data_IF_686574250499
#
_entry.id   IF_686574250499
#
_cell.length_a   1.000
_cell.length_b   1.000
_cell.length_c   1.000
_cell.angle_alpha   90.00
_cell.angle_beta   90.00
_cell.angle_gamma   90.00
#
_symmetry.space_group_name_H-M   'P 1'
#
loop_
_entity.id
_entity.type
_entity.pdbx_description
1 polymer ?
#
# COMPACT_ATOMS: atom_id res chain seq x y z
N UNK A 1 -24.27 -66.73 12.31
CA UNK A 1 -23.07 -66.80 13.71
C UNK A 1 -22.12 -65.36 13.24
N UNK A 2 -22.42 -65.19 13.94
CA UNK A 2 -21.06 -63.97 14.32
C UNK A 2 -20.85 -62.88 14.09
N UNK A 3 -20.89 -61.53 14.22
CA UNK A 3 -19.93 -60.80 14.79
C UNK A 3 -18.95 -60.21 13.57
N UNK A 4 -18.36 -59.09 13.71
CA UNK A 4 -18.56 -57.59 14.22
C UNK A 4 -18.45 -56.38 14.00
N UNK A 5 -19.81 -55.55 14.08
CA UNK A 5 -19.22 -54.20 13.93
C UNK A 5 -17.69 -53.52 14.61
N UNK A 6 -17.05 -52.80 14.57
CA UNK A 6 -16.66 -51.83 15.26
C UNK A 6 -15.44 -50.95 14.65
N UNK A 7 -14.60 -50.00 13.99
CA UNK A 7 -14.30 -49.53 13.74
C UNK A 7 -14.25 -48.57 12.73
N UNK A 8 -15.41 -47.35 12.67
CA UNK A 8 -15.35 -46.81 12.17
C UNK A 8 -14.93 -44.89 12.88
N UNK A 9 -14.69 -45.01 14.01
CA UNK A 9 -14.71 -44.00 15.30
C UNK A 9 -13.71 -43.28 15.36
N UNK A 10 -12.14 -44.10 14.53
CA UNK A 10 -10.68 -43.63 14.87
C UNK A 10 -9.71 -42.30 14.42
N UNK A 11 -10.92 -42.44 13.40
CA UNK A 11 -10.81 -41.27 12.19
C UNK A 11 -10.22 -39.62 12.45
N UNK A 12 -11.59 -39.46 13.39
CA UNK A 12 -11.90 -38.35 13.21
C UNK A 12 -11.34 -37.43 14.82
N UNK A 13 -10.71 -37.84 15.22
CA UNK A 13 -9.77 -37.45 16.43
C UNK A 13 -8.50 -37.19 16.44
N UNK A 14 -7.89 -37.29 15.23
CA UNK A 14 -6.58 -37.00 14.88
C UNK A 14 -6.27 -35.81 14.02
N UNK A 15 -7.65 -34.94 13.92
CA UNK A 15 -7.14 -33.92 13.14
C UNK A 15 -7.46 -32.68 13.87
N UNK A 16 -7.57 -32.29 15.69
CA UNK A 16 -7.60 -31.53 16.33
C UNK A 16 -6.05 -30.98 16.79
N UNK A 17 -4.86 -31.81 16.40
CA UNK A 17 -3.84 -31.52 17.83
C UNK A 17 -2.68 -31.29 16.90
N UNK A 18 -2.82 -30.26 15.40
CA UNK A 18 -1.46 -29.50 15.64
C UNK A 18 -1.79 -28.81 14.82
N UNK A 19 -1.77 -27.44 15.61
CA UNK A 19 -1.96 -25.65 15.04
C UNK A 19 -1.18 -25.25 16.32
N UNK A 20 -0.40 -25.08 16.87
CA UNK A 20 0.62 -24.81 17.69
C UNK A 20 1.38 -23.39 17.02
N UNK A 21 0.38 -22.77 17.40
CA UNK A 21 0.48 -21.29 16.44
C UNK A 21 2.32 -20.59 17.28
N UNK A 22 3.14 -20.95 16.82
CA UNK A 22 4.36 -20.53 16.63
C UNK A 22 4.09 -18.71 16.74
N UNK A 23 3.79 -18.07 17.75
CA UNK A 23 4.12 -16.28 18.07
C UNK A 23 5.72 -15.93 17.43
N UNK A 24 6.18 -15.94 16.38
CA UNK A 24 7.49 -15.40 16.09
C UNK A 24 6.92 -14.01 16.43
N UNK A 25 7.67 -13.53 17.50
CA UNK A 25 8.25 -12.06 18.10
C UNK A 25 9.10 -11.49 16.72
N UNK A 26 8.40 -10.69 16.21
CA UNK A 26 9.19 -9.68 15.10
C UNK A 26 9.94 -8.90 15.67
N UNK A 27 11.27 -8.97 16.38
CA UNK A 27 11.60 -8.09 16.96
C UNK A 27 12.63 -7.37 15.73
N UNK A 28 11.82 -5.84 15.20
CA UNK A 28 12.85 -5.13 14.56
C UNK A 28 13.98 -5.03 14.82
N UNK A 29 14.93 -5.57 13.81
CA UNK A 29 16.39 -5.44 14.27
C UNK A 29 16.44 -3.83 14.17
N UNK A 30 17.35 -3.21 15.18
CA UNK A 30 17.57 -2.33 15.45
C UNK A 30 18.40 -1.26 14.25
N UNK A 31 18.27 -0.41 14.08
CA UNK A 31 18.38 -0.37 12.45
C UNK A 31 19.85 0.38 12.64
N UNK A 32 20.89 -0.87 11.77
CA UNK A 32 22.13 -0.78 11.62
C UNK A 32 22.40 0.28 11.03
N UNK A 33 23.43 1.43 12.11
CA UNK A 33 24.37 2.64 11.25
C UNK A 33 25.09 2.52 10.60
N UNK A 34 25.43 1.43 9.34
CA UNK A 34 25.20 0.86 8.05
C UNK A 34 24.99 2.43 7.24
N UNK A 35 25.85 3.61 6.81
CA UNK A 35 25.72 4.56 5.66
C UNK A 35 24.66 3.38 4.86
N UNK A 36 23.17 4.50 4.66
CA UNK A 36 22.47 3.31 3.56
C UNK A 36 22.97 3.74 2.75
N UNK A 37 22.75 2.50 1.78
CA UNK A 37 23.18 2.25 0.23
C UNK A 37 22.32 3.55 -0.48
N UNK A 38 22.84 4.23 -1.26
CA UNK A 38 22.94 4.60 -2.21
C UNK A 38 22.29 4.17 -3.39
N UNK A 39 21.44 4.54 -4.29
CA UNK A 39 21.03 3.30 -5.17
C UNK A 39 20.93 4.77 -6.65
N UNK A 40 22.00 4.81 -7.29
CA UNK A 40 21.70 5.35 -8.57
C UNK A 40 20.32 4.90 -9.81
N UNK A 41 20.01 5.35 -10.61
CA UNK A 41 19.26 5.21 -11.51
C UNK A 41 19.41 4.08 -12.18
N UNK A 42 20.79 4.04 -12.45
CA UNK A 42 21.37 3.46 -13.76
C UNK A 42 21.82 2.36 -12.73
N UNK A 43 21.83 1.93 -11.35
CA UNK A 43 21.50 0.66 -10.86
C UNK A 43 20.65 0.53 -11.07
N UNK A 44 19.44 0.55 -10.75
CA UNK A 44 18.12 0.29 -10.59
C UNK A 44 17.39 -0.21 -11.76
N UNK A 45 18.24 0.77 -13.34
CA UNK A 45 17.90 0.52 -14.07
C UNK A 45 18.76 -1.16 -14.43
N UNK A 46 19.66 -1.43 -14.12
CA UNK A 46 20.15 -2.51 -14.20
C UNK A 46 19.37 -3.68 -13.67
N UNK A 47 18.44 -3.25 -12.26
CA UNK A 47 17.95 -4.74 -11.86
C UNK A 47 16.99 -5.06 -12.62
N UNK A 48 16.32 -4.01 -13.41
CA UNK A 48 14.95 -4.33 -14.60
C UNK A 48 15.53 -5.21 -15.60
N UNK A 49 16.94 -4.82 -16.45
CA UNK A 49 17.37 -5.27 -17.15
C UNK A 49 18.18 -7.08 -16.93
N UNK A 50 17.93 -7.84 -16.06
CA UNK A 50 17.98 -8.88 -15.28
C UNK A 50 17.61 -9.90 -16.37
N UNK A 51 17.82 -11.05 -16.26
CA UNK A 51 17.22 -12.19 -16.89
C UNK A 51 16.13 -12.27 -15.26
N UNK A 52 14.60 -12.58 -16.14
CA UNK A 52 13.48 -12.38 -14.80
C UNK A 52 13.68 -13.70 -14.08
N UNK A 53 14.19 -14.52 -14.21
CA UNK A 53 14.50 -15.46 -13.19
C UNK A 53 15.62 -15.39 -12.27
N UNK A 54 16.55 -14.66 -12.43
CA UNK A 54 17.68 -14.13 -12.06
C UNK A 54 16.82 -13.03 -10.50
N UNK A 55 16.52 -12.00 -11.25
CA UNK A 55 15.51 -10.84 -10.30
C UNK A 55 15.04 -11.20 -9.30
N UNK A 56 13.43 -12.40 -9.59
CA UNK A 56 13.21 -12.63 -9.12
C UNK A 56 13.97 -13.88 -7.71
N UNK A 57 14.81 -14.89 -7.97
CA UNK A 57 15.53 -14.99 -7.16
C UNK A 57 16.19 -14.28 -6.44
N UNK A 58 16.43 -12.85 -6.41
CA UNK A 58 17.09 -12.03 -5.91
C UNK A 58 16.23 -11.46 -4.96
N UNK A 59 15.12 -11.06 -5.22
CA UNK A 59 13.98 -9.99 -4.69
C UNK A 59 13.77 -11.14 -4.10
N UNK A 60 13.53 -12.57 -3.75
CA UNK A 60 12.75 -13.61 -3.08
C UNK A 60 13.81 -13.62 -1.80
N UNK A 61 15.32 -13.60 -2.36
CA UNK A 61 16.44 -13.71 -1.34
C UNK A 61 16.31 -12.55 0.05
N UNK A 62 16.30 -11.27 -0.74
CA UNK A 62 15.99 -10.13 0.75
C UNK A 62 14.73 -10.35 0.84
N UNK A 63 13.78 -10.92 0.66
CA UNK A 63 12.40 -10.47 1.35
C UNK A 63 12.50 -11.64 2.11
N UNK A 64 12.85 -13.07 2.26
CA UNK A 64 13.02 -13.88 3.14
C UNK A 64 14.04 -13.49 4.19
N UNK A 65 15.09 -12.75 4.19
CA UNK A 65 16.03 -11.82 5.11
C UNK A 65 15.47 -11.49 6.05
N UNK A 66 13.92 -10.72 5.75
CA UNK A 66 13.34 -9.48 6.43
C UNK A 66 11.91 -9.60 7.10
N UNK A 67 11.65 -10.84 5.86
CA UNK A 67 9.93 -10.84 6.49
C UNK A 67 10.23 -12.42 6.23
N UNK A 68 8.42 -12.83 6.90
CA UNK A 68 8.09 -14.36 6.51
C UNK A 68 7.44 -14.10 5.42
N UNK A 69 7.83 -14.56 4.20
CA UNK A 69 7.56 -14.35 2.65
C UNK A 69 5.92 -15.42 2.67
N UNK A 70 5.20 -15.91 3.51
CA UNK A 70 3.90 -16.16 3.63
C UNK A 70 3.00 -15.75 4.06
N UNK A 71 3.15 -14.27 4.85
CA UNK A 71 2.70 -13.77 5.62
C UNK A 71 2.09 -12.27 4.84
N UNK A 72 0.85 -11.59 5.01
CA UNK A 72 0.78 -10.77 3.76
C UNK A 72 0.01 -9.79 4.97
N UNK A 73 0.13 -8.58 4.54
CA UNK A 73 -0.28 -7.43 5.40
C UNK A 73 -1.78 -6.94 4.87
N UNK A 74 -2.68 -6.70 5.34
CA UNK A 74 -3.93 -6.70 4.72
C UNK A 74 -4.31 -5.13 5.76
N UNK A 75 -4.52 -3.94 4.66
CA UNK A 75 -5.01 -2.86 4.86
C UNK A 75 -6.37 -2.30 4.02
N UNK A 76 -6.99 -2.05 5.13
CA UNK A 76 -8.79 -1.68 4.21
C UNK A 76 -8.72 0.19 3.85
N UNK A 77 -9.26 0.26 2.86
CA UNK A 77 -9.33 2.10 2.63
C UNK A 77 -10.63 2.59 2.52
N UNK A 78 -10.84 3.49 3.39
CA UNK A 78 -11.84 4.28 3.12
C UNK A 78 -11.90 5.58 2.71
N UNK A 79 -12.61 6.05 1.72
CA UNK A 79 -12.85 7.61 1.19
C UNK A 79 -13.67 8.54 2.43
N UNK A 80 -12.43 9.05 3.48
CA UNK A 80 -13.54 9.75 4.27
C UNK A 80 -14.47 11.14 3.87
N UNK A 81 -13.64 11.59 2.48
CA UNK A 81 -14.20 12.94 1.42
C UNK A 81 -13.50 12.42 0.04
N UNK A 82 -14.45 12.29 -0.79
CA UNK A 82 -14.74 11.85 -2.12
C UNK A 82 -14.63 13.20 -3.15
N UNK A 83 -14.32 13.12 -3.93
CA UNK A 83 -14.03 14.13 -5.10
C UNK A 83 -13.76 15.95 -5.08
N UNK A 84 -13.95 16.68 -6.05
CA UNK A 84 -13.39 17.84 -5.68
C UNK A 84 -12.36 18.10 -5.35
N UNK A 85 -11.23 17.36 -5.38
CA UNK A 85 -10.01 17.99 -5.44
C UNK A 85 -9.24 19.51 -6.11
N UNK A 86 -8.52 20.10 -5.54
CA UNK A 86 -8.19 21.35 -6.32
C UNK A 86 -6.33 21.41 -6.92
N UNK A 87 -6.50 19.55 -7.33
CA UNK A 87 -5.09 19.54 -8.24
C UNK A 87 -5.53 18.56 -9.28
N UNK A 88 -4.91 19.13 -10.13
CA UNK A 88 -5.25 18.42 -11.64
C UNK A 88 -4.24 16.97 -12.22
N UNK A 89 -3.70 16.33 -10.89
CA UNK A 89 -3.47 15.21 -11.15
C UNK A 89 -4.10 14.06 -12.45
N UNK A 90 -3.13 13.64 -13.50
CA UNK A 90 -3.84 13.35 -14.71
C UNK A 90 -4.72 11.88 -14.74
N UNK A 91 -4.11 11.09 -13.86
CA UNK A 91 -4.80 9.85 -13.37
C UNK A 91 -6.12 9.50 -12.41
N UNK A 92 -6.13 11.54 -11.61
CA UNK A 92 -7.04 11.08 -10.98
C UNK A 92 -8.47 11.89 -10.78
N UNK A 93 -9.43 10.49 -10.80
CA UNK A 93 -11.00 10.95 -10.86
C UNK A 93 -11.53 11.59 -10.27
N UNK A 94 -11.24 12.36 -8.82
CA UNK A 94 -11.29 13.36 -8.19
C UNK A 94 -10.68 14.59 -8.27
N UNK A 95 -10.13 14.53 -8.84
CA UNK A 95 -9.54 15.90 -10.02
C UNK A 95 -10.67 16.95 -9.96
N UNK A 96 -11.05 18.31 -9.59
CA UNK A 96 -12.09 18.82 -9.93
C UNK A 96 -11.64 19.57 -11.40
N UNK A 97 -10.49 19.52 -12.19
CA UNK A 97 -10.22 19.30 -13.56
C UNK A 97 -10.94 18.76 -14.62
N UNK A 98 -11.13 17.31 -14.17
CA UNK A 98 -11.44 16.30 -14.79
C UNK A 98 -12.61 16.44 -14.87
N UNK A 99 -13.63 15.57 -16.14
CA UNK A 99 -14.99 15.03 -16.22
C UNK A 99 -15.18 13.57 -16.14
N UNK A 100 -14.68 13.55 -14.99
CA UNK A 100 -14.54 12.05 -14.47
C UNK A 100 -16.18 11.44 -13.84
N UNK A 101 -16.97 11.97 -13.63
CA UNK A 101 -18.19 11.55 -12.70
C UNK A 101 -18.16 11.39 -11.34
N UNK A 102 -16.96 11.70 -10.59
CA UNK A 102 -16.80 11.37 -9.38
C UNK A 102 -17.36 12.44 -8.82
N UNK A 103 -18.67 12.28 -7.72
CA UNK A 103 -19.50 13.17 -7.19
C UNK A 103 -18.63 13.73 -5.98
N UNK A 104 -18.51 15.61 -5.40
CA UNK A 104 -17.78 15.82 -4.79
C UNK A 104 -18.99 15.81 -3.29
N UNK A 105 -18.68 14.62 -2.23
CA UNK A 105 -19.51 14.78 -1.19
C UNK A 105 -18.30 15.11 0.11
N UNK A 106 -19.75 15.48 1.06
CA UNK A 106 -19.00 15.99 2.18
C UNK A 106 -18.20 15.17 2.91
N UNK A 107 -17.34 15.57 3.58
CA UNK A 107 -16.41 14.37 4.75
C UNK A 107 -17.77 13.47 5.53
N UNK A 108 -16.67 12.08 5.67
CA UNK A 108 -18.33 11.67 6.43
C UNK A 108 -17.81 11.73 7.85
N UNK A 109 -19.29 11.65 8.74
CA UNK A 109 -19.25 11.36 9.90
C UNK A 109 -18.43 10.64 10.78
N UNK A 110 -18.16 11.04 12.27
CA UNK A 110 -17.00 10.10 12.14
C UNK A 110 -17.77 8.46 13.15
N UNK A 111 -19.54 8.61 13.27
CA UNK A 111 -20.20 6.93 13.16
C UNK A 111 -19.89 6.07 12.10
N UNK A 112 -20.08 6.68 10.63
CA UNK A 112 -19.70 5.95 9.42
C UNK A 112 -18.27 5.36 9.41
N UNK A 113 -17.35 6.20 9.61
CA UNK A 113 -16.02 5.90 9.44
C UNK A 113 -15.60 4.77 10.67
N UNK A 114 -16.28 4.92 11.91
CA UNK A 114 -16.20 3.62 13.15
C UNK A 114 -16.97 2.50 12.18
N UNK A 115 -17.54 2.53 11.79
CA UNK A 115 -18.38 1.44 11.04
C UNK A 115 -17.92 0.62 10.12
N UNK A 116 -17.10 1.54 9.80
CA UNK A 116 -16.38 0.82 8.64
C UNK A 116 -14.71 0.21 9.04
N UNK A 117 -14.78 1.12 9.93
CA UNK A 117 -13.16 0.14 10.54
C UNK A 117 -13.40 -0.99 11.32
N UNK A 118 -14.67 -1.19 12.20
CA UNK A 118 -15.24 -2.29 12.72
C UNK A 118 -14.84 -3.35 11.52
N UNK A 119 -16.03 -3.24 10.89
CA UNK A 119 -16.30 -4.48 9.55
C UNK A 119 -14.72 -4.12 9.04
N UNK A 120 -14.14 -3.54 8.71
CA UNK A 120 -12.27 -4.02 8.06
C UNK A 120 -11.52 -4.69 9.24
N UNK A 121 -11.96 -4.46 10.42
CA UNK A 121 -11.20 -5.24 11.55
C UNK A 121 -11.46 -7.12 11.18
N UNK A 122 -12.74 -7.02 11.84
CA UNK A 122 -13.91 -7.75 11.62
C UNK A 122 -13.34 -8.75 10.16
N UNK A 123 -13.25 -8.38 9.29
CA UNK A 123 -12.96 -8.90 8.02
C UNK A 123 -10.88 -9.32 8.39
N UNK A 124 -10.41 -8.54 8.89
CA UNK A 124 -9.26 -9.29 9.56
C UNK A 124 -8.08 -8.30 8.65
N UNK A 125 -8.52 -6.91 8.57
CA UNK A 125 -7.36 -5.73 8.22
C UNK A 125 -6.57 -5.78 9.53
N UNK A 126 -5.52 -5.50 9.83
CA UNK A 126 -4.74 -4.81 10.42
C UNK A 126 -4.70 -3.15 10.36
N UNK A 127 -4.68 -2.66 9.44
CA UNK A 127 -4.55 -1.24 8.64
C UNK A 127 -6.10 -0.96 8.42
N UNK A 128 -5.93 0.33 8.63
CA UNK A 128 -7.67 0.72 8.52
C UNK A 128 -6.73 2.38 7.90
N UNK A 129 -6.83 2.35 6.29
CA UNK A 129 -6.55 3.64 6.04
C UNK A 129 -7.41 5.09 5.87
N UNK A 130 -7.34 6.03 5.69
CA UNK A 130 -8.51 7.01 5.67
C UNK A 130 -7.98 8.23 4.60
N UNK A 131 -8.89 8.48 3.62
CA UNK A 131 -7.99 8.94 2.28
C UNK A 131 -9.15 10.48 2.04
N UNK A 132 -8.88 11.38 1.91
CA UNK A 132 -9.32 12.55 1.54
C UNK A 132 -9.15 13.33 0.33
N UNK A 133 -9.89 13.53 -0.83
CA UNK A 133 -9.45 14.50 -1.79
C UNK A 133 -9.42 16.04 -1.47
N UNK A 134 -8.24 16.17 -1.15
CA UNK A 134 -7.51 17.21 -0.68
C UNK A 134 -6.64 17.90 -1.27
N UNK A 135 -6.14 19.10 -1.67
CA UNK A 135 -4.49 20.13 -1.73
C UNK A 135 -4.19 19.55 -0.40
N UNK A 136 -5.08 20.01 0.69
CA UNK A 136 -4.45 20.32 2.10
C UNK A 136 -5.44 20.09 2.48
N UNK A 137 -5.73 19.54 3.81
CA UNK A 137 -6.39 20.06 4.94
C UNK A 137 -6.82 21.22 5.46
N UNK A 138 -8.28 21.81 5.80
CA UNK A 138 -8.62 23.12 6.30
C UNK A 138 -8.26 22.99 7.57
N UNK A 139 -8.29 23.38 8.64
CA UNK A 139 -8.56 23.90 9.79
C UNK A 139 -10.17 23.01 10.36
N UNK A 140 -10.79 23.30 9.86
CA UNK A 140 -12.18 22.70 10.27
C UNK A 140 -12.06 21.22 10.41
N UNK A 141 -11.41 20.64 8.97
CA UNK A 141 -11.43 19.44 8.65
C UNK A 141 -10.61 18.82 9.43
N UNK A 142 -9.37 19.10 9.55
CA UNK A 142 -8.18 18.52 10.72
C UNK A 142 -9.13 17.94 11.92
N UNK A 143 -9.79 18.93 12.46
CA UNK A 143 -10.20 18.81 13.89
C UNK A 143 -11.06 17.18 14.09
N UNK A 144 -11.80 17.32 12.69
CA UNK A 144 -12.76 16.02 12.82
C UNK A 144 -11.57 14.98 12.39
N UNK A 145 -10.55 14.90 11.15
CA UNK A 145 -9.74 13.69 11.41
C UNK A 145 -8.93 13.67 12.48
N UNK A 146 -8.78 14.38 13.41
CA UNK A 146 -8.00 13.98 14.67
C UNK A 146 -9.27 13.14 15.56
N UNK A 147 -9.90 12.95 15.53
CA UNK A 147 -11.17 12.27 16.43
C UNK A 147 -11.20 11.03 15.46
N UNK A 148 -11.39 10.75 14.46
CA UNK A 148 -11.32 9.82 13.13
C UNK A 148 -10.24 8.71 14.01
N UNK A 149 -8.83 9.75 13.60
CA UNK A 149 -7.43 8.79 13.95
C UNK A 149 -7.87 8.43 15.47
N UNK A 150 -8.38 8.69 16.60
CA UNK A 150 -8.12 8.44 17.76
C UNK A 150 -8.81 7.83 17.94
N UNK A 151 -10.18 7.41 17.43
CA UNK A 151 -11.30 6.68 17.51
C UNK A 151 -10.73 5.29 16.37
N UNK A 152 -10.59 5.17 15.45
CA UNK A 152 -9.87 4.23 15.04
C UNK A 152 -9.07 3.29 15.32
N UNK A 153 -7.88 4.38 15.89
CA UNK A 153 -7.04 3.75 16.63
C UNK A 153 -7.39 2.93 17.98
N UNK A 154 -8.14 3.64 18.47
CA UNK A 154 -8.64 2.71 19.99
C UNK A 154 -9.35 1.24 19.62
N UNK A 155 -9.52 1.27 18.20
CA UNK A 155 -10.12 -0.20 17.99
C UNK A 155 -9.21 -1.12 17.94
N UNK A 156 -7.85 -0.69 18.37
CA UNK A 156 -6.52 -1.45 18.20
C UNK A 156 -6.42 -1.82 16.74
N UNK A 157 -6.61 -0.83 15.46
CA UNK A 157 -6.43 -0.83 14.71
C UNK A 157 -4.95 -0.19 14.21
N UNK A 158 -4.17 -0.89 13.25
CA UNK A 158 -3.17 0.44 12.73
C UNK A 158 -3.76 1.61 11.79
N UNK A 159 -3.35 2.92 11.90
CA UNK A 159 -4.16 3.98 11.02
C UNK A 159 -2.89 4.86 10.32
N UNK A 160 -3.29 4.89 8.90
CA UNK A 160 -2.77 5.76 8.30
C UNK A 160 -3.88 6.56 7.31
N UNK A 161 -3.39 7.72 7.20
CA UNK A 161 -4.30 8.74 6.76
C UNK A 161 -3.53 9.62 5.49
N UNK A 162 -4.32 9.67 4.02
CA UNK A 162 -3.71 10.39 2.67
C UNK A 162 -4.37 11.85 2.87
N UNK A 163 -4.24 13.00 3.26
CA UNK A 163 -4.97 13.82 3.17
C UNK A 163 -4.67 15.62 2.08
N UNK A 164 -3.59 14.98 1.41
CA UNK A 164 -2.93 15.83 0.72
C UNK A 164 -1.46 16.38 1.82
N UNK A 165 -1.09 17.51 1.30
CA UNK A 165 0.13 18.37 1.56
C UNK A 165 -0.55 18.76 3.02
N UNK A 166 0.54 18.72 3.86
CA UNK A 166 0.56 19.32 5.44
C UNK A 166 1.72 19.96 5.89
N UNK A 167 1.57 20.89 6.58
CA UNK A 167 2.10 21.75 7.20
C UNK A 167 2.67 21.44 8.23
N UNK A 168 3.97 22.03 9.07
CA UNK A 168 4.38 20.98 10.61
C UNK A 168 3.44 20.89 11.90
N UNK A 169 2.71 22.06 12.24
CA UNK A 169 1.27 22.24 12.99
C UNK A 169 0.66 21.19 12.69
N UNK A 170 0.37 20.58 11.50
CA UNK A 170 -0.82 19.18 10.79
C UNK A 170 -0.34 18.27 11.61
N UNK A 171 1.01 17.89 10.83
CA UNK A 171 1.66 17.11 10.99
C UNK A 171 1.96 16.41 12.46
N UNK A 172 2.13 17.59 13.16
CA UNK A 172 2.55 17.36 14.69
C UNK A 172 0.93 17.13 15.22
N UNK A 173 0.16 17.65 15.04
CA UNK A 173 -1.45 17.26 15.33
C UNK A 173 -1.66 16.04 15.12
N UNK A 174 -1.57 15.19 14.10
CA UNK A 174 -1.86 14.10 13.62
C UNK A 174 -1.06 13.20 14.53
N UNK A 175 0.32 13.35 14.34
CA UNK A 175 1.39 12.74 15.16
C UNK A 175 0.26 12.56 16.59
N UNK A 176 0.24 13.14 17.23
CA UNK A 176 -0.31 13.96 18.84
C UNK A 176 -1.59 12.88 18.90
N UNK A 177 -2.43 13.14 17.56
CA UNK A 177 -3.67 11.82 17.66
C UNK A 177 -3.59 10.26 17.67
N UNK A 178 -2.02 10.11 17.81
CA UNK A 178 -1.71 8.53 17.23
C UNK A 178 -1.40 8.16 15.78
N UNK A 179 -1.59 8.93 14.99
CA UNK A 179 -1.40 8.33 13.45
C UNK A 179 0.17 7.37 13.22
N UNK A 180 -0.24 6.49 13.18
CA UNK A 180 0.74 5.69 12.72
C UNK A 180 1.78 5.96 11.11
N UNK A 181 1.24 6.00 10.23
CA UNK A 181 1.23 6.38 8.89
C UNK A 181 0.71 7.33 8.44
N UNK A 182 1.28 8.17 7.71
CA UNK A 182 0.80 9.59 6.97
C UNK A 182 1.05 9.06 5.27
N UNK A 183 0.12 8.93 4.47
CA UNK A 183 0.43 8.29 2.81
C UNK A 183 0.66 9.59 2.02
N UNK A 184 1.59 9.85 1.86
CA UNK A 184 1.88 10.85 0.40
C UNK A 184 2.52 10.26 -0.27
N UNK A 185 2.28 9.43 -1.97
CA UNK A 185 2.59 9.11 -3.12
C UNK A 185 3.75 10.00 -3.61
N UNK A 186 4.99 9.59 -4.51
CA UNK A 186 5.91 10.68 -5.16
C UNK A 186 5.21 10.69 -6.69
N UNK A 187 3.94 9.60 -6.69
CA UNK A 187 3.55 8.94 -7.88
C UNK A 187 4.14 8.75 -9.07
N UNK A 188 5.46 9.50 -9.73
CA UNK A 188 6.51 9.25 -10.68
C UNK A 188 7.78 9.74 -10.11
N UNK A 189 8.53 9.52 -11.32
CA UNK A 189 9.65 10.31 -11.42
C UNK A 189 9.94 11.39 -11.21
N UNK A 190 11.05 12.30 -11.17
CA UNK A 190 10.82 13.98 -10.83
C UNK A 190 11.00 14.39 -12.44
N UNK A 191 11.60 13.43 -13.32
CA UNK A 191 11.65 14.43 -14.40
C UNK A 191 10.36 14.08 -15.40
N UNK A 192 9.58 13.22 -14.96
CA UNK A 192 8.46 12.72 -15.83
C UNK A 192 6.96 13.44 -15.04
N UNK A 193 7.21 14.00 -13.68
CA UNK A 193 6.20 14.79 -12.88
C UNK A 193 5.27 15.77 -12.96
N UNK A 194 5.91 16.43 -13.87
CA UNK A 194 5.37 17.90 -14.81
C UNK A 194 4.65 17.46 -16.10
N UNK A 195 4.71 16.14 -16.68
CA UNK A 195 3.95 15.46 -17.58
C UNK A 195 2.43 15.07 -17.01
N UNK A 196 1.82 15.02 -15.49
CA UNK A 196 1.13 14.46 -15.01
C UNK A 196 0.36 15.62 -14.14
N UNK A 197 1.43 16.46 -13.39
CA UNK A 197 0.64 17.70 -12.56
C UNK A 197 1.30 18.52 -12.64
N UNK A 198 0.25 19.60 -12.67
CA UNK A 198 1.04 21.11 -12.76
C UNK A 198 0.22 22.29 -11.83
N UNK A 199 -0.48 21.49 -10.73
CA UNK A 199 -1.03 22.75 -9.57
C UNK A 199 0.15 22.66 -8.34
N UNK A 200 1.34 21.54 -8.37
CA UNK A 200 2.07 21.66 -7.22
C UNK A 200 3.34 21.27 -7.92
N UNK A 201 4.51 21.41 -7.31
CA UNK A 201 5.81 21.04 -7.91
C UNK A 201 5.99 19.58 -6.55
N UNK A 202 7.40 19.02 -7.73
CA UNK A 202 7.52 17.47 -7.17
C UNK A 202 8.19 17.95 -5.64
N UNK A 203 9.24 19.10 -5.78
CA UNK A 203 9.31 19.11 -3.76
C UNK A 203 8.45 19.17 -3.09
N UNK A 204 7.26 20.23 -3.52
CA UNK A 204 6.12 20.07 -2.58
C UNK A 204 6.06 18.68 -1.63
N UNK A 205 6.14 17.23 -2.41
CA UNK A 205 5.98 15.79 -1.81
C UNK A 205 6.51 15.96 -1.03
N UNK A 206 7.91 15.76 -1.53
CA UNK A 206 9.23 16.14 -0.72
C UNK A 206 9.02 16.61 1.07
N UNK A 207 8.88 18.04 0.54
CA UNK A 207 8.98 18.69 1.95
C UNK A 207 6.92 18.01 3.22
N UNK A 208 6.48 17.80 2.37
CA UNK A 208 5.45 17.09 3.16
C UNK A 208 5.71 15.83 3.77
N UNK A 209 7.07 14.79 3.20
CA UNK A 209 7.28 13.89 3.55
C UNK A 209 8.04 13.99 4.77
N UNK A 210 9.31 14.94 4.78
CA UNK A 210 10.15 15.33 5.32
C UNK A 210 9.38 15.91 7.02
N UNK A 211 8.31 16.42 6.73
CA UNK A 211 7.59 17.01 8.01
C UNK A 211 6.86 16.16 8.68
N UNK A 212 6.64 15.15 8.25
CA UNK A 212 5.84 13.43 8.26
C UNK A 212 6.83 12.83 9.06
N UNK A 213 8.01 13.26 8.35
CA UNK A 213 9.29 12.61 9.29
C UNK A 213 9.72 13.17 10.92
N UNK A 214 9.71 14.47 10.21
CA UNK A 214 10.11 15.55 11.45
C UNK A 214 9.19 15.43 12.54
N UNK A 215 8.08 14.86 12.54
CA UNK A 215 6.67 15.04 12.96
C UNK A 215 6.81 13.50 14.23
N UNK A 216 7.93 12.37 13.57
CA UNK A 216 8.08 11.18 14.26
C UNK A 216 6.56 10.43 13.42
N UNK A 217 5.97 10.28 12.55
CA UNK A 217 5.16 8.80 11.73
C UNK A 217 6.19 8.46 10.67
N UNK A 218 5.43 7.07 10.78
CA UNK A 218 6.10 6.55 9.40
C UNK A 218 5.34 7.02 7.92
N UNK A 219 5.84 7.17 6.93
CA UNK A 219 6.13 7.69 5.88
C UNK A 219 5.58 6.02 4.80
N UNK A 220 4.39 6.30 4.57
CA UNK A 220 3.68 5.33 3.25
C UNK A 220 3.89 6.26 1.88
N UNK A 221 4.80 5.87 1.10
CA UNK A 221 4.76 6.62 -0.21
C UNK A 221 5.55 5.41 -1.17
N UNK A 222 5.48 5.95 -2.46
CA UNK A 222 5.36 5.11 -3.09
C UNK A 222 5.12 6.10 -4.35
N UNK A 223 4.16 4.93 -6.04
CA UNK A 223 3.97 5.47 -7.12
C UNK A 223 3.18 4.90 -8.22
N UNK A 224 2.33 5.62 -9.29
CA UNK A 224 1.43 4.75 -10.35
C UNK A 224 2.60 4.19 -11.17
N UNK A 225 2.84 3.44 -11.93
CA UNK A 225 3.48 2.84 -12.59
C UNK A 225 2.51 2.35 -14.23
N UNK A 226 2.72 2.65 -15.48
CA UNK A 226 1.78 3.06 -16.42
C UNK A 226 1.34 4.27 -17.17
N UNK A 227 1.86 5.05 -16.49
CA UNK A 227 1.50 6.49 -16.75
C UNK A 227 2.16 7.13 -18.43
N UNK A 228 2.79 5.70 -18.85
CA UNK A 228 3.73 6.35 -20.48
C UNK A 228 5.17 6.78 -19.99
N UNK A 229 5.54 6.33 -18.47
CA UNK A 229 6.94 6.88 -17.94
C UNK A 229 8.03 5.62 -18.84
N UNK A 230 9.11 5.92 -19.09
CA UNK A 230 9.97 5.33 -19.79
C UNK A 230 10.62 4.50 -18.72
N UNK A 231 11.38 3.45 -19.13
CA UNK A 231 12.24 2.44 -18.27
C UNK A 231 13.33 2.99 -17.18
N UNK A 232 14.07 4.47 -17.94
CA UNK A 232 14.70 4.62 -16.94
C UNK A 232 13.89 5.70 -15.94
N UNK A 233 13.31 6.61 -15.78
CA UNK A 233 11.71 6.98 -15.45
C UNK A 233 11.40 6.64 -14.50
N UNK A 234 10.75 4.84 -14.47
CA UNK A 234 10.18 4.40 -13.56
C UNK A 234 11.56 3.52 -12.76
N UNK A 235 12.72 3.52 -12.98
CA UNK A 235 14.08 3.72 -12.08
C UNK A 235 13.99 3.92 -10.99
N UNK A 236 14.42 5.97 -11.76
CA UNK A 236 14.05 7.00 -11.29
C UNK A 236 13.31 6.84 -10.27
N UNK A 237 12.38 6.63 -10.42
CA UNK A 237 10.99 6.60 -9.10
C UNK A 237 11.36 5.44 -7.90
N UNK A 238 11.52 4.63 -7.85
CA UNK A 238 12.29 3.54 -7.08
C UNK A 238 13.70 3.73 -6.68
N UNK A 239 14.43 4.89 -7.63
CA UNK A 239 15.68 5.52 -6.58
C UNK A 239 15.19 6.40 -6.01
N UNK A 240 14.68 7.51 -6.27
CA UNK A 240 14.01 8.25 -5.48
C UNK A 240 13.72 8.09 -4.04
N UNK A 241 12.78 7.04 -3.90
CA UNK A 241 11.97 6.34 -2.62
C UNK A 241 13.21 5.63 -1.93
N UNK A 242 13.88 4.75 -2.26
CA UNK A 242 15.40 4.21 -2.13
C UNK A 242 16.30 4.64 -1.69
N UNK A 243 16.25 5.94 -1.73
CA UNK A 243 17.48 6.93 -1.00
C UNK A 243 17.02 7.76 -0.23
N UNK A 244 15.03 7.91 0.05
CA UNK A 244 15.01 8.80 1.22
C UNK A 244 15.75 8.07 2.45
N UNK A 245 15.57 8.83 3.35
CA UNK A 245 16.66 8.63 4.60
C UNK A 245 15.58 8.57 5.87
N UNK A 246 14.95 7.95 6.78
CA UNK A 246 15.05 6.42 5.79
C UNK A 246 14.18 6.16 4.41
N UNK A 247 14.37 5.23 3.80
CA UNK A 247 13.41 4.99 2.78
C UNK A 247 12.17 4.61 3.38
N UNK A 248 10.90 4.83 2.94
CA UNK A 248 9.54 4.50 3.55
C UNK A 248 9.26 3.38 4.16
N UNK A 249 9.05 2.93 5.19
CA UNK A 249 8.24 1.74 5.77
C UNK A 249 7.72 1.05 4.63
N UNK A 250 6.85 1.79 4.17
CA UNK A 250 5.74 1.27 3.21
C UNK A 250 5.21 2.06 1.92
N UNK A 251 5.30 1.06 0.78
CA UNK A 251 5.95 1.44 -0.56
C UNK A 251 4.37 0.82 -1.55
N UNK A 252 3.40 1.52 -1.36
CA UNK A 252 2.73 1.34 -2.52
C UNK A 252 3.02 1.42 -4.12
N UNK A 253 2.79 0.82 -4.43
CA UNK A 253 3.19 0.30 -6.27
C UNK A 253 1.44 -0.20 -6.72
N UNK A 254 1.31 1.18 -7.54
CA UNK A 254 -0.05 1.26 -8.17
C UNK A 254 -0.10 0.72 -9.62
N UNK A 255 -0.36 -0.30 -10.32
CA UNK A 255 -0.51 -0.17 -11.35
C UNK A 255 -1.99 1.12 -12.02
N UNK A 256 -1.90 1.56 -13.34
CA UNK A 256 -3.00 2.87 -13.56
C UNK A 256 -4.07 2.22 -13.67
N UNK A 257 -4.92 2.94 -13.09
CA UNK A 257 -6.54 2.67 -13.42
C UNK A 257 -7.23 3.59 -14.54
N UNK A 258 -7.32 3.32 -15.67
CA UNK A 258 -7.60 4.22 -16.17
C UNK A 258 -9.35 4.44 -16.08
N UNK A 259 -9.48 5.66 -15.74
CA UNK A 259 -10.75 6.06 -15.47
C UNK A 259 -11.51 7.23 -16.85
N UNK A 260 -12.43 6.99 -17.61
CA UNK A 260 -13.26 7.76 -18.71
C UNK A 260 -13.52 8.96 -17.89
N UNK A 261 -12.59 10.11 -18.57
CA UNK A 261 -12.82 11.42 -18.09
C UNK A 261 -11.80 11.98 -17.31
N UNK A 262 -10.68 11.14 -17.56
CA UNK A 262 -9.61 11.71 -16.85
C UNK A 262 -8.16 12.21 -18.18
N UNK A 263 -7.43 13.00 -18.43
CA UNK A 263 -6.06 12.82 -19.15
C UNK A 263 -5.44 11.73 -19.68
N UNK A 264 -5.38 10.76 -18.78
CA UNK A 264 -4.85 9.28 -18.96
C UNK A 264 -5.69 7.93 -19.17
N UNK A 265 -6.83 8.58 -19.82
CA UNK A 265 -7.94 7.07 -19.47
C UNK A 265 -7.42 6.54 -21.15
N UNK A 266 -6.64 7.30 -22.36
CA UNK A 266 -6.35 6.45 -23.23
C UNK A 266 -5.17 5.65 -23.62
N UNK A 267 -4.18 5.96 -22.07
CA UNK A 267 -3.23 5.51 -21.95
C UNK A 267 -2.53 3.88 -22.20
N UNK A 268 -1.35 3.54 -23.08
CA UNK A 268 -1.38 2.33 -22.99
C UNK A 268 -1.15 0.87 -21.97
N UNK A 269 -1.47 -0.27 -22.40
CA UNK A 269 -1.62 -1.23 -20.96
C UNK A 269 -0.11 -1.28 -20.64
N UNK A 270 0.57 -0.93 -19.22
CA UNK A 270 1.98 -1.86 -18.78
C UNK A 270 1.60 -3.03 -19.05
N UNK A 271 2.85 -3.73 -19.49
CA UNK A 271 3.26 -4.95 -19.82
C UNK A 271 2.89 -5.99 -18.50
N UNK A 272 2.16 -7.03 -17.58
CA UNK A 272 2.29 -7.23 -16.54
C UNK A 272 3.35 -7.87 -15.83
N UNK A 273 4.69 -7.77 -16.84
CA UNK A 273 5.93 -8.71 -16.42
C UNK A 273 7.01 -7.26 -15.97
N UNK A 274 6.89 -6.27 -16.95
CA UNK A 274 7.34 -4.98 -15.88
C UNK A 274 6.59 -4.65 -14.98
N UNK A 275 5.44 -4.95 -14.10
CA UNK A 275 4.47 -4.65 -13.24
C UNK A 275 5.33 -5.07 -12.12
N UNK A 276 5.97 -6.62 -12.81
CA UNK A 276 6.06 -7.50 -11.44
C UNK A 276 7.86 -7.69 -11.15
N UNK A 277 8.61 -6.74 -12.45
CA UNK A 277 9.92 -6.58 -12.47
C UNK A 277 10.36 -5.01 -11.09
N UNK A 278 8.80 -4.16 -11.22
CA UNK A 278 9.10 -3.03 -10.30
C UNK A 278 8.50 -3.22 -8.99
N UNK A 279 8.14 -4.43 -8.64
CA UNK A 279 8.01 -4.88 -7.40
C UNK A 279 9.05 -5.69 -6.83
N UNK A 280 9.72 -6.21 -7.64
CA UNK A 280 10.94 -6.68 -7.32
C UNK A 280 11.92 -5.61 -7.37
N UNK A 281 12.13 -5.18 -7.67
CA UNK A 281 13.01 -3.63 -7.70
C UNK A 281 12.78 -2.79 -6.55
N UNK A 282 11.61 -2.59 -6.20
CA UNK A 282 11.06 -2.05 -4.90
C UNK A 282 11.59 -2.64 -3.70
N UNK A 283 11.58 -4.25 -3.66
CA UNK A 283 12.11 -5.39 -2.54
C UNK A 283 13.62 -5.04 -2.31
N UNK A 284 14.39 -5.61 -3.78
CA UNK A 284 15.69 -5.34 -3.38
C UNK A 284 16.48 -4.31 -2.81
N UNK A 285 15.52 -2.68 -3.49
CA UNK A 285 16.50 -1.30 -2.82
C UNK A 285 15.65 -0.78 -1.56
N UNK A 286 14.63 -1.61 -1.38
CA UNK A 286 14.16 -1.29 0.15
C UNK A 286 13.65 -2.33 0.95
N UNK A 287 14.93 -3.07 1.53
CA UNK A 287 14.51 -4.50 1.72
C UNK A 287 13.80 -4.95 3.45
N UNK A 288 13.32 -3.57 3.92
CA UNK A 288 12.56 -3.51 5.18
C UNK A 288 11.15 -3.13 5.44
N UNK A 289 11.00 -2.09 4.20
CA UNK A 289 10.05 -1.70 3.56
C UNK A 289 8.56 -2.53 2.96
N UNK A 290 7.32 -2.21 3.62
CA UNK A 290 5.76 -3.42 3.47
C UNK A 290 5.81 -2.64 1.88
N UNK A 291 6.14 -4.21 0.80
CA UNK A 291 5.81 -3.45 -0.75
C UNK A 291 4.42 -4.14 -0.84
N UNK A 292 3.75 -2.94 -1.33
CA UNK A 292 2.20 -2.98 -1.30
C UNK A 292 1.74 -2.94 -2.81
N UNK A 293 0.74 -4.05 -3.47
CA UNK A 293 0.14 -3.92 -4.15
C UNK A 293 -1.00 -3.22 -4.05
N UNK A 294 -1.53 -2.41 -4.84
CA UNK A 294 -2.08 -0.73 -4.49
C UNK A 294 -3.44 -1.00 -5.57
N UNK A 295 -3.47 -0.07 -6.40
CA UNK A 295 -4.35 -0.22 -7.26
C UNK A 295 -4.08 -0.96 -8.44
N UNK A 296 -4.98 -1.14 -9.33
CA UNK A 296 -4.81 -1.99 -10.58
C UNK A 296 -5.16 -3.30 -10.37
N UNK A 297 -5.29 -3.85 -8.66
CA UNK A 297 -4.96 -4.99 -8.98
C UNK A 297 -6.75 -5.99 -9.21
N UNK A 298 -7.53 -5.40 -9.51
CA UNK A 298 -9.28 -5.84 -9.93
C UNK A 298 -9.03 -6.73 -11.46
N UNK A 299 -7.70 -5.71 -12.40
CA UNK A 299 -7.66 -5.91 -13.76
C UNK A 299 -6.25 -7.23 -13.92
N UNK A 300 -5.50 -7.55 -12.86
CA UNK A 300 -4.33 -8.80 -12.45
C UNK A 300 -4.98 -10.07 -12.51
N UNK A 301 -4.52 -11.10 -13.32
CA UNK A 301 -4.70 -12.65 -13.18
C UNK A 301 -4.07 -12.88 -11.88
N UNK A 302 -4.95 -13.84 -11.38
CA UNK A 302 -3.92 -14.67 -10.01
C UNK A 302 -2.68 -15.02 -10.70
N UNK A 303 -2.36 -15.35 -12.03
CA UNK A 303 -1.06 -15.66 -11.64
C UNK A 303 -0.10 -14.55 -11.93
N UNK A 304 -0.07 -13.39 -12.05
CA UNK A 304 0.34 -11.92 -12.03
C UNK A 304 0.58 -11.62 -10.63
N UNK A 305 -0.79 -11.70 -9.88
CA UNK A 305 -0.42 -11.17 -8.14
C UNK A 305 0.29 -12.54 -7.66
N UNK A 306 0.20 -13.86 -7.87
CA UNK A 306 1.55 -14.51 -7.51
C UNK A 306 2.84 -14.40 -8.01
N UNK A 307 3.12 -14.08 -8.72
CA UNK A 307 4.35 -13.29 -9.40
C UNK A 307 4.62 -12.40 -8.49
N UNK A 308 3.77 -11.29 -8.27
CA UNK A 308 4.49 -10.20 -7.18
C UNK A 308 4.84 -10.16 -6.05
N UNK A 309 3.35 -11.52 -5.46
CA UNK A 309 4.32 -11.87 -4.27
C UNK A 309 5.65 -12.72 -3.80
N UNK A 310 5.89 -13.65 -5.00
CA UNK A 310 6.78 -14.00 -5.95
C UNK A 310 8.15 -12.90 -5.62
N UNK A 311 7.78 -11.67 -6.40
CA UNK A 311 8.51 -10.94 -6.33
C UNK A 311 8.69 -9.74 -5.00
N UNK A 312 8.04 -9.95 -4.06
CA UNK A 312 8.47 -9.93 -2.52
C UNK A 312 7.71 -8.73 -2.13
N UNK A 313 6.35 -8.28 -2.55
CA UNK A 313 5.09 -7.90 -2.39
C UNK A 313 4.73 -8.65 -1.23
N UNK A 314 4.30 -7.98 -0.45
CA UNK A 314 3.98 -8.25 1.24
C UNK A 314 2.96 -7.49 1.66
N UNK A 315 2.17 -6.67 1.23
CA UNK A 315 0.92 -5.99 1.77
C UNK A 315 -0.02 -5.74 0.27
N UNK A 316 -1.55 -5.83 0.82
CA UNK A 316 -2.33 -5.03 -0.34
C UNK A 316 -3.29 -4.52 0.60
N UNK A 317 -4.02 -3.66 -0.49
CA UNK A 317 -5.09 -3.24 -0.06
C UNK A 317 -6.42 -4.34 0.05
N UNK A 318 -6.93 -4.67 1.13
CA UNK A 318 -8.01 -5.38 1.51
C UNK A 318 -9.23 -4.76 1.25
N UNK A 319 -10.80 -5.65 0.67
CA UNK A 319 -12.08 -4.96 0.53
C UNK A 319 -12.41 -4.62 -0.44
N UNK A 320 -13.31 -4.57 -1.00
CA UNK A 320 -13.99 -4.00 -2.47
C UNK A 320 -13.61 -3.11 -3.27
N UNK A 321 -13.25 -1.91 -2.46
CA UNK A 321 -13.38 -0.63 -2.83
C UNK A 321 -12.09 -0.12 -2.81
N UNK A 322 -11.34 0.40 -3.13
CA UNK A 322 -10.50 2.14 -2.94
C UNK A 322 -11.30 3.40 -2.93
N UNK A 323 -10.24 4.39 -3.26
CA UNK A 323 -10.67 5.76 -2.94
C UNK A 323 -12.15 6.02 -3.60
N UNK A 324 -12.07 5.47 -5.37
CA UNK A 324 -12.81 5.74 -6.01
C UNK A 324 -12.86 4.67 -7.40
N UNK A 325 -12.53 3.73 -7.18
CA UNK A 325 -12.05 2.31 -7.95
C UNK A 325 -12.51 1.23 -7.49
N UNK A 326 -12.83 -0.01 -7.93
CA UNK A 326 -13.03 -1.24 -7.67
C UNK A 326 -11.56 -1.88 -7.07
N UNK A 327 -11.78 -3.01 -6.24
CA UNK A 327 -10.83 -3.78 -5.65
C UNK A 327 -11.20 -5.13 -5.62
N UNK A 328 -10.18 -6.17 -5.87
CA UNK A 328 -10.85 -7.67 -5.69
C UNK A 328 -11.78 -7.63 -4.61
N UNK A 329 -12.86 -8.55 -4.41
CA UNK A 329 -13.42 -8.65 -3.19
C UNK A 329 -12.77 -9.42 -2.42
N UNK A 330 -13.33 -9.60 -0.88
CA UNK A 330 -12.72 -10.24 0.14
C UNK A 330 -12.54 -11.54 -0.25
N UNK A 331 -13.49 -12.55 -0.69
CA UNK A 331 -13.03 -14.00 -1.03
C UNK A 331 -12.47 -14.01 -1.92
N UNK A 332 -12.45 -13.03 -2.80
CA UNK A 332 -11.36 -13.22 -4.23
C UNK A 332 -10.17 -13.76 -3.53
N UNK A 333 -9.60 -12.59 -2.33
CA UNK A 333 -8.31 -12.43 -1.92
C UNK A 333 -7.84 -13.73 -0.91
N UNK A 334 -9.29 -13.91 -0.46
CA UNK A 334 -9.00 -15.03 0.76
C UNK A 334 -8.86 -16.87 -0.64
N UNK A 335 -9.35 -16.54 -1.63
CA UNK A 335 -8.95 -18.36 -2.13
C UNK A 335 -7.78 -17.40 -2.95
N UNK A 336 -7.32 -16.47 -3.31
CA UNK A 336 -6.00 -16.49 -3.66
C UNK A 336 -5.01 -16.62 -2.57
N UNK A 337 -5.34 -16.17 -1.76
CA UNK A 337 -4.35 -16.71 -0.50
C UNK A 337 -4.08 -18.07 -0.24
N UNK A 338 -5.11 -18.70 0.04
CA UNK A 338 -5.29 -20.34 0.32
C UNK A 338 -5.01 -20.88 -0.87
N UNK A 339 -4.79 -20.73 -2.80
CA UNK A 339 -4.22 -21.27 -3.30
C UNK A 339 -2.72 -21.61 -3.29
N UNK A 340 -2.38 -19.93 -2.72
CA UNK A 340 -0.97 -19.44 -2.26
C UNK A 340 0.04 -20.09 -1.63
N UNK A 341 -0.59 -20.98 -0.27
CA UNK A 341 -0.71 -21.15 0.73
C UNK A 341 -0.13 -19.69 1.69
N UNK A 342 -0.26 -18.61 1.28
CA UNK A 342 -0.57 -17.40 2.12
C UNK A 342 -1.53 -16.87 3.34
N UNK A 343 -1.05 -16.43 4.12
CA UNK A 343 -1.85 -15.82 5.20
C UNK A 343 -1.58 -14.66 5.39
N UNK A 344 -2.74 -13.89 6.03
CA UNK A 344 -2.87 -12.66 6.82
C UNK A 344 -1.70 -12.49 8.29
N UNK A 345 -1.07 -11.19 8.27
CA UNK A 345 0.05 -10.94 8.77
C UNK A 345 -0.48 -10.87 10.23
N UNK A 346 -0.14 -11.14 11.14
CA UNK A 346 -0.63 -11.17 12.91
C UNK A 346 -1.02 -9.92 13.14
N UNK A 347 -1.73 -9.34 13.79
CA UNK A 347 -1.41 -7.93 14.33
C UNK A 347 -0.25 -8.31 15.58
N UNK A 348 0.45 -7.20 15.53
CA UNK A 348 1.80 -6.96 16.54
C UNK A 348 1.20 -6.70 17.82
N UNK A 349 0.98 -7.38 18.57
CA UNK A 349 0.58 -6.26 19.95
C UNK A 349 1.40 -5.19 20.05
N UNK A 350 0.99 -3.66 20.14
CA UNK A 350 1.73 -2.72 19.90
C UNK A 350 1.28 -1.80 21.44
#
# INVERSE_FOLDING_TARGET
>A
MFRGEADSLSFYLLAHTFMQTKTVEFVRPAQSQTTPQRWSVAEVEALFKLPFSDLMYRAQQVHREHFDPNAVQLSTLLSIKTGGCAEDCGYCSQSSYHSAGVENTKMLELDEVLKAAKAAKEAGAGRFCMGAAWREPSREDMTAVLDMVKEVRALGLETCATLGMLNDEQAGQLRDAGLDYYNHNLDTAPEFYGNIISTRDYQDRIDTLERVRNAGMHVCSGGIIGMGESLTQRAGLIAQLANMDPYPESVPINNLVKVEGTPLADTEDLDPLDFVRTIAAARITMPQAFVRLSAGRGEMSDAVQALCFLAGANSIFYGDQLLTTGNPAVERDRALMGKLGMYPLAETDH
#
